data_IF_695323350468
#
_entry.id   IF_695323350468
#
_cell.length_a   1.000
_cell.length_b   1.000
_cell.length_c   1.000
_cell.angle_alpha   90.00
_cell.angle_beta   90.00
_cell.angle_gamma   90.00
#
_symmetry.space_group_name_H-M   'P 1'
#
loop_
_entity.id
_entity.type
_entity.pdbx_description
1 polymer ?
#
# COMPACT_ATOMS: atom_id res chain seq x y z
N UNK A 1 2.65 -14.50 -19.57
CA UNK A 1 1.75 -14.90 -18.02
C UNK A 1 2.03 -15.94 -17.03
N UNK A 2 1.92 -16.34 -16.18
CA UNK A 2 2.48 -16.58 -15.22
C UNK A 2 1.59 -18.05 -14.40
N UNK A 3 2.27 -19.13 -14.83
CA UNK A 3 1.19 -20.26 -14.20
C UNK A 3 1.18 -20.21 -12.68
N UNK A 4 0.07 -20.53 -12.36
CA UNK A 4 -0.36 -20.76 -11.14
C UNK A 4 0.91 -22.49 -10.24
N UNK A 5 1.79 -21.63 -8.80
CA UNK A 5 1.23 -20.61 -8.11
C UNK A 5 1.91 -19.27 -8.64
N UNK A 6 0.73 -18.10 -8.24
CA UNK A 6 1.57 -16.79 -8.27
C UNK A 6 2.69 -16.53 -7.49
N UNK A 7 2.89 -15.48 -7.95
CA UNK A 7 4.08 -15.03 -6.38
C UNK A 7 3.75 -14.52 -5.82
N UNK A 8 2.52 -14.16 -5.43
CA UNK A 8 1.48 -13.59 -3.95
C UNK A 8 1.55 -15.60 -3.13
N UNK A 9 1.11 -16.30 -3.99
CA UNK A 9 0.58 -17.30 -3.55
C UNK A 9 2.27 -18.16 -2.70
N UNK A 10 3.60 -18.19 -3.48
CA UNK A 10 4.76 -18.38 -3.33
C UNK A 10 5.39 -17.44 -1.89
N UNK A 11 4.68 -16.26 -2.16
CA UNK A 11 5.50 -15.70 -0.69
C UNK A 11 4.67 -15.64 0.67
N UNK A 12 3.10 -16.08 0.45
CA UNK A 12 2.17 -16.47 1.19
C UNK A 12 2.60 -17.71 1.94
N UNK A 13 3.23 -18.95 0.71
CA UNK A 13 3.63 -20.21 1.55
C UNK A 13 4.79 -20.14 2.59
N UNK A 14 5.77 -19.52 2.39
CA UNK A 14 6.91 -18.90 2.91
C UNK A 14 7.03 -18.38 3.96
N UNK A 15 5.92 -17.39 4.08
CA UNK A 15 5.24 -16.72 5.91
C UNK A 15 4.80 -17.57 6.67
N UNK A 16 3.99 -18.26 5.63
CA UNK A 16 3.20 -19.41 6.46
C UNK A 16 4.12 -20.86 7.34
N UNK A 17 4.86 -21.00 6.27
CA UNK A 17 5.88 -22.09 6.88
C UNK A 17 6.57 -21.11 8.11
N UNK A 18 7.47 -20.05 8.22
CA UNK A 18 7.83 -19.56 8.95
C UNK A 18 6.81 -19.35 10.55
N UNK A 19 5.70 -19.13 10.47
CA UNK A 19 4.89 -18.66 11.12
C UNK A 19 4.43 -20.26 11.61
N UNK A 20 4.30 -21.33 11.18
CA UNK A 20 3.36 -22.22 11.89
C UNK A 20 4.46 -23.51 11.99
N UNK A 21 5.53 -23.41 11.06
CA UNK A 21 6.30 -24.26 11.74
C UNK A 21 7.89 -24.59 12.00
N UNK A 22 8.34 -23.00 11.72
CA UNK A 22 9.85 -22.79 12.04
C UNK A 22 9.99 -22.07 13.53
N UNK A 23 9.00 -21.03 13.47
CA UNK A 23 8.72 -19.99 15.21
C UNK A 23 8.55 -20.88 16.39
N UNK A 24 7.80 -22.28 15.97
CA UNK A 24 7.31 -23.13 17.08
C UNK A 24 8.72 -23.35 17.48
N UNK A 25 9.97 -23.70 17.07
CA UNK A 25 11.15 -24.80 16.85
C UNK A 25 12.02 -23.59 17.35
N UNK A 26 11.72 -22.42 17.90
CA UNK A 26 12.91 -21.37 17.62
C UNK A 26 12.48 -20.77 19.12
N UNK A 27 13.72 -20.18 20.11
CA UNK A 27 13.11 -19.30 20.71
C UNK A 27 14.37 -18.45 20.98
N UNK A 28 14.08 -16.90 21.81
CA UNK A 28 14.72 -15.87 22.29
C UNK A 28 14.71 -14.94 20.57
N UNK A 29 16.04 -14.25 19.80
CA UNK A 29 15.85 -13.47 19.40
C UNK A 29 15.78 -13.98 17.85
N UNK A 30 15.86 -15.58 17.63
CA UNK A 30 15.67 -16.49 16.49
C UNK A 30 14.40 -16.19 16.01
N UNK A 31 13.35 -16.09 17.26
CA UNK A 31 12.08 -16.53 17.02
C UNK A 31 11.53 -15.17 16.95
N UNK A 32 12.13 -13.90 17.40
CA UNK A 32 11.66 -12.56 17.25
C UNK A 32 12.24 -12.09 15.70
N UNK A 33 13.63 -12.75 15.27
CA UNK A 33 13.53 -12.08 14.11
C UNK A 33 12.75 -12.97 12.65
N UNK A 34 12.19 -14.22 13.53
CA UNK A 34 11.26 -14.95 12.17
C UNK A 34 9.52 -14.62 12.25
N UNK A 35 9.32 -14.28 12.86
CA UNK A 35 8.16 -13.34 13.19
C UNK A 35 8.42 -11.72 12.04
N UNK A 36 9.35 -11.03 12.57
CA UNK A 36 9.41 -10.05 11.51
C UNK A 36 9.45 -10.34 10.51
N UNK A 37 10.44 -11.19 9.65
CA UNK A 37 10.39 -11.80 8.64
C UNK A 37 9.28 -12.02 7.63
N UNK A 38 8.08 -13.27 8.78
CA UNK A 38 7.18 -13.42 8.74
C UNK A 38 6.10 -12.13 8.47
N UNK A 39 5.97 -11.44 9.36
CA UNK A 39 5.32 -10.06 8.85
C UNK A 39 6.04 -8.89 7.26
N UNK A 40 7.00 -9.24 7.05
CA UNK A 40 7.70 -8.57 5.78
C UNK A 40 7.30 -9.47 4.45
N UNK A 41 6.91 -10.89 4.70
CA UNK A 41 6.32 -11.28 3.72
C UNK A 41 4.96 -11.15 3.37
N UNK A 42 3.85 -10.74 4.66
CA UNK A 42 2.74 -10.92 5.02
C UNK A 42 2.63 -8.87 3.62
N UNK A 43 3.48 -8.05 3.95
CA UNK A 43 3.41 -6.91 3.47
C UNK A 43 3.97 -7.17 1.89
N UNK A 44 4.81 -7.73 1.26
CA UNK A 44 5.06 -8.28 -0.28
C UNK A 44 3.84 -8.80 -0.38
N UNK A 45 3.84 -10.09 0.39
CA UNK A 45 2.27 -10.47 -0.52
C UNK A 45 1.14 -9.67 -0.51
N UNK A 46 1.39 -8.64 -0.05
CA UNK A 46 -0.34 -7.38 -0.20
C UNK A 46 0.11 -6.82 -0.94
N UNK A 47 1.55 -6.26 -1.38
CA UNK A 47 1.88 -5.09 -2.42
C UNK A 47 1.40 -5.76 -3.81
N UNK A 48 2.21 -7.42 -3.44
CA UNK A 48 1.59 -8.19 -5.41
C UNK A 48 0.58 -8.14 -5.70
N UNK A 49 -0.04 -8.24 -4.55
CA UNK A 49 -2.07 -8.45 -4.99
C UNK A 49 -2.67 -7.07 -4.87
N UNK A 50 -2.13 -5.86 -3.96
CA UNK A 50 -2.98 -4.60 -4.61
C UNK A 50 -2.35 -3.48 -5.13
N UNK A 51 -1.00 -3.36 -5.01
CA UNK A 51 -0.52 -2.26 -5.62
C UNK A 51 -0.58 -2.25 -7.36
N UNK A 52 -0.81 -2.97 -8.22
CA UNK A 52 -1.31 -3.17 -9.61
C UNK A 52 -2.55 -2.14 -9.77
N UNK A 53 -3.48 -2.41 -9.21
CA UNK A 53 -4.68 -1.78 -8.94
C UNK A 53 -4.42 -0.30 -8.36
N UNK A 54 -3.80 0.04 -7.21
CA UNK A 54 -4.15 0.91 -6.38
C UNK A 54 -2.71 1.56 -7.28
N UNK A 55 -1.55 1.41 -7.95
CA UNK A 55 -1.41 2.41 -8.65
C UNK A 55 -1.70 2.80 -9.79
N UNK A 56 -2.18 1.87 -11.01
CA UNK A 56 -3.97 1.99 -11.92
C UNK A 56 -4.41 3.33 -11.08
N UNK A 57 -4.83 3.22 -10.64
CA UNK A 57 -5.99 4.47 -9.36
C UNK A 57 -5.41 5.30 -9.12
N UNK A 58 -4.30 5.27 -9.11
CA UNK A 58 -3.27 7.13 -8.37
C UNK A 58 -2.84 7.70 -9.46
N UNK A 59 -2.56 6.82 -10.72
CA UNK A 59 -1.86 7.30 -12.16
C UNK A 59 -3.36 8.47 -12.70
N UNK A 60 -4.44 7.38 -12.58
CA UNK A 60 -5.57 8.22 -12.99
C UNK A 60 -6.29 9.36 -12.62
N UNK A 61 -5.73 9.66 -11.51
CA UNK A 61 -6.35 10.89 -9.96
C UNK A 61 -5.26 11.84 -10.69
N UNK A 62 -3.55 11.28 -10.54
CA UNK A 62 -2.62 11.78 -10.83
C UNK A 62 -3.28 12.93 -11.89
N UNK A 63 -2.82 12.07 -13.00
CA UNK A 63 -3.41 12.77 -14.84
C UNK A 63 -4.76 13.61 -14.79
N UNK A 64 -5.16 13.64 -13.66
CA UNK A 64 -6.66 14.35 -13.85
C UNK A 64 -6.24 15.81 -12.99
N UNK A 65 -5.98 15.05 -11.79
CA UNK A 65 -5.66 16.64 -11.53
C UNK A 65 -4.64 17.35 -11.53
N UNK A 66 -3.38 16.97 -12.51
CA UNK A 66 -2.43 17.97 -13.12
C UNK A 66 -2.41 18.20 -14.47
N UNK A 67 -3.66 17.72 -14.90
CA UNK A 67 -4.13 17.84 -16.47
C UNK A 67 -3.08 17.79 -17.48
N UNK A 68 -2.19 16.11 -16.91
CA UNK A 68 -0.97 15.83 -17.88
C UNK A 68 -0.60 14.68 -18.09
N UNK A 69 0.10 13.97 -19.05
CA UNK A 69 0.51 12.41 -19.01
C UNK A 69 1.48 12.48 -18.35
N UNK A 70 2.19 11.17 -17.94
CA UNK A 70 3.35 11.03 -17.74
C UNK A 70 3.45 9.37 -17.00
N UNK A 71 4.70 9.17 -16.79
CA UNK A 71 4.56 8.04 -15.47
C UNK A 71 3.81 8.56 -13.93
N UNK A 72 3.61 7.54 -13.42
CA UNK A 72 3.62 7.32 -11.82
C UNK A 72 4.44 8.28 -11.45
N UNK A 73 5.98 7.85 -11.28
CA UNK A 73 7.17 8.77 -10.12
C UNK A 73 7.05 9.96 -11.16
N UNK A 74 6.84 10.55 -12.18
CA UNK A 74 7.25 11.48 -12.89
C UNK A 74 5.91 12.38 -12.49
N UNK A 75 4.87 12.20 -12.54
CA UNK A 75 3.58 12.70 -12.04
C UNK A 75 3.58 12.76 -10.67
N UNK A 76 3.87 12.24 -9.45
CA UNK A 76 4.28 12.15 -8.01
C UNK A 76 4.85 13.08 -7.75
N UNK A 77 6.61 13.40 -8.68
CA UNK A 77 7.37 14.24 -8.21
C UNK A 77 6.95 15.46 -8.81
N UNK A 78 5.93 16.01 -10.23
CA UNK A 78 5.23 16.54 -10.66
C UNK A 78 4.68 17.24 -9.12
N UNK A 79 3.77 16.74 -8.95
CA UNK A 79 2.52 16.95 -7.32
C UNK A 79 3.37 17.37 -6.58
N UNK A 80 4.63 16.75 -6.17
CA UNK A 80 5.17 17.12 -4.94
C UNK A 80 6.09 18.67 -5.30
N UNK A 81 6.46 19.28 -6.28
CA UNK A 81 6.84 20.13 -6.83
C UNK A 81 5.38 21.47 -6.61
N UNK A 82 4.72 21.10 -7.24
CA UNK A 82 3.77 22.07 -7.37
C UNK A 82 3.00 22.17 -5.74
N UNK A 83 2.80 21.53 -4.88
CA UNK A 83 2.75 21.44 -3.48
C UNK A 83 3.57 22.51 -3.22
N UNK A 84 4.77 21.97 -2.98
CA UNK A 84 6.09 22.92 -2.66
C UNK A 84 6.36 24.43 -3.04
N UNK A 85 5.82 24.69 -4.49
CA UNK A 85 5.74 25.78 -4.85
C UNK A 85 4.47 26.45 -4.03
N UNK A 86 3.40 25.91 -4.08
CA UNK A 86 2.32 27.00 -3.31
C UNK A 86 1.20 27.01 -4.84
N UNK A 87 1.61 25.80 -5.54
CA UNK A 87 0.75 26.12 -7.13
C UNK A 87 -0.60 25.27 -6.95
N UNK A 88 0.07 24.66 -6.18
CA UNK A 88 -1.21 23.24 -5.40
C UNK A 88 -1.51 23.37 -3.72
N UNK A 89 -2.81 23.88 -3.14
CA UNK A 89 -3.21 23.96 -2.06
C UNK A 89 -4.21 22.87 -1.48
N UNK A 90 -4.47 22.79 -0.17
CA UNK A 90 -5.46 22.03 0.21
C UNK A 90 -6.82 22.79 -0.51
N UNK A 91 -6.90 23.61 -0.91
CA UNK A 91 -8.05 24.13 -1.60
C UNK A 91 -8.22 23.59 -2.69
N UNK A 92 -6.89 23.11 -3.14
CA UNK A 92 -7.34 22.77 -5.16
C UNK A 92 -8.20 22.08 -5.22
N UNK A 93 -9.31 22.06 -5.53
CA UNK A 93 -10.20 20.36 -6.26
C UNK A 93 -9.28 19.54 -6.48
N UNK A 94 -9.93 18.46 -5.65
CA UNK A 94 -9.29 17.07 -5.84
C UNK A 94 -7.98 16.42 -5.27
N UNK A 95 -7.37 17.71 -4.70
CA UNK A 95 -5.55 17.46 -4.30
C UNK A 95 -6.01 16.82 -2.72
N UNK A 96 -7.20 16.79 -2.01
CA UNK A 96 -7.47 16.15 -0.50
C UNK A 96 -7.39 14.78 -0.58
N UNK A 97 -8.99 14.38 -1.78
CA UNK A 97 -9.21 13.53 -1.90
C UNK A 97 -8.32 12.48 -2.60
N UNK A 98 -7.08 12.98 -3.66
CA UNK A 98 -5.91 12.09 -4.05
C UNK A 98 -4.95 11.80 -2.68
N UNK A 99 -4.84 12.59 -2.15
CA UNK A 99 -3.36 12.49 -1.37
C UNK A 99 -4.39 11.71 0.02
N UNK A 100 -5.81 11.35 0.22
CA UNK A 100 -6.62 10.30 1.57
C UNK A 100 -6.44 8.99 0.51
N UNK A 101 -6.75 9.01 -0.46
CA UNK A 101 -6.86 7.79 -1.28
C UNK A 101 -5.24 7.07 -1.54
N UNK A 102 -4.36 7.80 -1.58
CA UNK A 102 -3.22 7.26 -1.71
C UNK A 102 -2.54 7.00 -0.33
N UNK A 103 -3.12 7.62 0.47
CA UNK A 103 -2.74 7.33 2.41
C UNK A 103 -3.18 6.24 2.46
N UNK A 104 -4.55 5.52 2.53
CA UNK A 104 -5.11 4.64 2.54
C UNK A 104 -4.94 3.47 1.66
N UNK A 105 -4.45 3.64 0.45
CA UNK A 105 -4.11 2.23 -0.51
C UNK A 105 -2.32 2.12 0.47
N UNK A 106 -1.69 2.99 0.74
CA UNK A 106 -0.15 2.81 1.48
C UNK A 106 -0.65 1.55 2.85
N UNK A 107 -1.67 2.31 3.29
CA UNK A 107 -1.93 1.72 4.95
C UNK A 107 -2.49 0.37 4.69
N UNK A 108 -3.02 -0.07 3.64
CA UNK A 108 -3.77 -1.34 3.25
C UNK A 108 -2.73 -2.30 2.97
N UNK A 109 -1.57 -1.80 2.69
CA UNK A 109 -0.35 -2.69 2.22
C UNK A 109 0.70 -2.92 3.41
N UNK A 110 1.01 -1.14 4.12
CA UNK A 110 2.12 -1.93 5.12
C UNK A 110 1.37 -2.07 6.44
N UNK A 111 0.43 -1.10 6.56
CA UNK A 111 -0.40 -1.51 8.11
C UNK A 111 -1.67 -1.33 8.45
N UNK A 112 -2.23 -2.95 7.72
CA UNK A 112 -3.97 -2.70 7.67
C UNK A 112 -4.56 -3.08 8.80
N UNK A 113 -3.82 -3.24 10.15
CA UNK A 113 -4.04 -3.25 11.46
C UNK A 113 -4.28 -2.08 12.44
N UNK A 114 -3.59 -1.27 11.42
CA UNK A 114 -3.35 0.59 11.98
C UNK A 114 -5.04 0.70 12.34
N UNK A 115 -5.14 1.01 13.43
CA UNK A 115 -6.07 1.57 14.00
C UNK A 115 -7.06 2.31 13.27
N UNK A 116 -6.22 3.72 13.35
CA UNK A 116 -6.77 5.04 12.03
C UNK A 116 -7.06 4.56 10.24
N UNK A 117 -6.40 3.48 10.06
CA UNK A 117 -6.90 3.14 8.67
C UNK A 117 -8.64 2.28 9.37
N UNK A 118 -8.57 2.11 10.08
CA UNK A 118 -9.54 1.07 10.03
C UNK A 118 -11.25 1.84 10.36
N UNK A 119 -10.91 2.93 11.30
CA UNK A 119 -11.70 3.94 11.72
C UNK A 119 -11.96 4.55 10.34
N UNK A 120 -11.22 4.71 9.67
CA UNK A 120 -11.34 5.34 8.48
C UNK A 120 -12.44 4.91 7.48
N UNK A 121 -11.53 3.32 6.97
CA UNK A 121 -12.76 2.66 6.21
C UNK A 121 -14.38 2.41 6.76
N UNK A 122 -14.35 2.22 8.24
CA UNK A 122 -15.65 2.36 8.78
C UNK A 122 -16.46 3.46 8.75
N UNK A 123 -15.90 4.60 8.90
CA UNK A 123 -16.27 5.85 8.35
C UNK A 123 -16.29 6.07 6.77
N UNK A 124 -15.49 5.81 5.96
CA UNK A 124 -16.21 5.42 4.37
C UNK A 124 -17.35 4.96 4.10
N UNK A 125 -17.57 4.14 4.70
CA UNK A 125 -18.73 2.89 4.91
C UNK A 125 -19.86 3.08 5.46
N UNK A 126 -19.81 4.15 6.26
CA UNK A 126 -21.09 4.86 6.86
C UNK A 126 -21.46 6.01 6.28
N UNK A 127 -20.82 6.57 5.26
CA UNK A 127 -21.33 7.47 4.30
C UNK A 127 -21.91 7.17 2.82
N UNK A 128 -21.95 5.91 3.09
CA UNK A 128 -22.77 5.38 1.50
C UNK A 128 -23.82 4.84 2.03
#
# INVERSE_FOLDING_TARGET
>A
MQDQPTSADLVGAVADFIRNHAMPQLTGHAAFHARVAANALDIVKRELEIAPDANAEELSRLKALLGKEGSLEELNRELCARIFSGDLTLDTQGLKDHLWATTLAKLAIDQPKYSGYRRALEEGNAGN
#
